data_IF_193160308475
#
_entry.id   IF_193160308475
#
_cell.length_a   1.000
_cell.length_b   1.000
_cell.length_c   1.000
_cell.angle_alpha   90.00
_cell.angle_beta   90.00
_cell.angle_gamma   90.00
#
_symmetry.space_group_name_H-M   'P 1'
#
loop_
_entity.id
_entity.type
_entity.pdbx_description
1 polymer ?
#
# COMPACT_ATOMS: atom_id res chain seq x y z
N UNK A 1 -22.83 -6.05 -57.43
CA UNK A 1 -21.87 -5.96 -56.80
C UNK A 1 -22.65 -4.74 -55.74
N UNK A 2 -22.77 -3.67 -55.92
CA UNK A 2 -23.52 -2.42 -55.70
C UNK A 2 -24.67 -2.90 -54.27
N UNK A 3 -25.55 -3.82 -54.31
CA UNK A 3 -26.31 -4.40 -53.14
C UNK A 3 -25.61 -4.94 -51.91
N UNK A 4 -24.24 -6.02 -51.62
CA UNK A 4 -23.50 -6.51 -51.08
C UNK A 4 -23.12 -5.40 -50.41
N UNK A 5 -22.47 -4.41 -50.60
CA UNK A 5 -21.66 -3.21 -49.98
C UNK A 5 -22.80 -1.90 -48.89
N UNK A 6 -24.27 -1.74 -49.69
CA UNK A 6 -25.21 -1.41 -48.66
C UNK A 6 -25.27 -2.29 -47.49
N UNK A 7 -25.82 -3.82 -47.81
CA UNK A 7 -26.30 -4.19 -46.50
C UNK A 7 -24.77 -4.44 -45.87
N UNK A 8 -23.68 -4.17 -45.82
CA UNK A 8 -22.75 -4.35 -44.90
C UNK A 8 -22.60 -3.31 -44.15
N UNK A 9 -22.58 -1.81 -45.09
CA UNK A 9 -22.89 -0.51 -44.26
C UNK A 9 -23.74 -0.24 -43.05
N UNK A 10 -24.77 -1.16 -43.63
CA UNK A 10 -26.20 -0.93 -42.64
C UNK A 10 -26.08 -1.45 -41.41
N UNK A 11 -25.44 -2.76 -41.57
CA UNK A 11 -24.67 -3.67 -40.15
C UNK A 11 -23.75 -3.12 -39.88
N UNK A 12 -22.74 -2.22 -40.46
CA UNK A 12 -21.95 -1.48 -39.61
C UNK A 12 -22.28 -0.61 -38.82
N UNK A 13 -23.19 0.69 -39.65
CA UNK A 13 -24.12 1.55 -38.86
C UNK A 13 -25.00 1.03 -37.35
N UNK A 14 -25.56 0.00 -37.54
CA UNK A 14 -26.18 -0.28 -36.59
C UNK A 14 -25.51 -1.01 -35.78
N UNK A 15 -24.23 -1.07 -35.48
CA UNK A 15 -23.26 -1.98 -34.30
C UNK A 15 -23.12 -0.38 -33.91
N UNK A 16 -22.21 0.16 -34.54
CA UNK A 16 -21.99 1.37 -33.84
C UNK A 16 -22.86 2.08 -33.11
N UNK A 17 -24.24 2.37 -33.61
CA UNK A 17 -25.30 3.34 -32.65
C UNK A 17 -25.36 2.14 -31.44
N UNK A 18 -25.27 1.09 -31.84
CA UNK A 18 -25.72 0.17 -30.82
C UNK A 18 -24.79 0.12 -29.41
N UNK A 19 -23.56 0.29 -29.78
CA UNK A 19 -22.21 0.36 -28.89
C UNK A 19 -22.11 2.09 -28.53
N UNK A 20 -22.44 2.80 -29.14
CA UNK A 20 -22.10 4.28 -28.92
C UNK A 20 -23.49 4.89 -27.68
N UNK A 21 -24.36 4.08 -28.01
CA UNK A 21 -25.80 4.48 -26.89
C UNK A 21 -25.18 3.60 -25.78
N UNK A 22 -24.75 2.74 -25.58
CA UNK A 22 -24.57 2.04 -24.21
C UNK A 22 -22.86 2.58 -23.36
N UNK A 23 -22.39 3.21 -24.08
CA UNK A 23 -21.56 3.96 -23.41
C UNK A 23 -21.86 5.74 -22.75
N UNK A 24 -22.61 6.24 -23.39
CA UNK A 24 -23.51 7.63 -23.14
C UNK A 24 -24.61 7.59 -22.15
N UNK A 25 -25.50 6.31 -22.02
CA UNK A 25 -26.53 5.92 -21.47
C UNK A 25 -26.01 4.63 -20.28
N UNK A 26 -25.67 5.10 -19.26
CA UNK A 26 -25.52 3.95 -18.32
C UNK A 26 -26.55 3.82 -17.67
N UNK A 27 -27.40 2.64 -18.97
CA UNK A 27 -28.45 1.67 -18.69
C UNK A 27 -27.50 0.53 -18.41
N UNK A 28 -27.14 0.00 -16.84
CA UNK A 28 -27.55 -1.11 -16.58
C UNK A 28 -28.93 -1.43 -16.45
N UNK A 29 -29.63 -1.93 -16.89
CA UNK A 29 -30.91 -2.46 -16.28
C UNK A 29 -31.68 -2.66 -15.17
N UNK A 30 -32.56 -1.49 -15.19
CA UNK A 30 -33.96 -1.48 -14.68
C UNK A 30 -33.70 -1.08 -12.87
N UNK A 31 -34.39 -0.10 -12.49
CA UNK A 31 -34.96 0.44 -11.38
C UNK A 31 -34.36 1.67 -10.45
N UNK A 32 -35.47 2.86 -10.29
CA UNK A 32 -34.73 3.52 -9.27
C UNK A 32 -34.60 3.47 -8.36
N UNK A 33 -33.80 2.58 -7.87
CA UNK A 33 -33.20 2.41 -6.39
C UNK A 33 -31.74 2.66 -6.57
N UNK A 34 -31.43 3.54 -6.14
CA UNK A 34 -30.09 4.00 -5.93
C UNK A 34 -29.88 2.74 -4.62
N UNK A 35 -29.17 1.64 -5.27
CA UNK A 35 -28.63 0.71 -4.01
C UNK A 35 -27.34 1.13 -4.73
N UNK A 36 -26.40 1.83 -3.65
CA UNK A 36 -25.36 1.97 -3.98
C UNK A 36 -24.71 0.59 -4.02
N UNK A 37 -23.75 0.23 -4.61
CA UNK A 37 -22.98 -1.33 -4.91
C UNK A 37 -22.88 -1.21 -3.56
N UNK A 38 -23.16 -2.75 -3.39
CA UNK A 38 -22.88 -3.00 -1.62
C UNK A 38 -21.31 -3.16 -1.26
N UNK A 39 -21.47 -1.67 -0.25
CA UNK A 39 -19.67 -2.16 -0.19
C UNK A 39 -19.20 -3.39 0.32
N UNK A 40 -18.27 -3.36 -0.84
CA UNK A 40 -17.57 -4.99 -0.71
C UNK A 40 -17.54 -5.37 0.92
N UNK A 41 -18.14 -6.69 1.37
CA UNK A 41 -17.72 -7.02 2.70
C UNK A 41 -16.48 -6.92 3.40
N UNK A 42 -16.89 -5.82 4.27
CA UNK A 42 -15.58 -5.53 5.23
C UNK A 42 -14.76 -6.88 5.37
N UNK A 43 -13.36 -6.94 5.30
CA UNK A 43 -12.97 -8.36 5.59
C UNK A 43 -12.98 -9.00 6.67
N UNK A 44 -13.05 -8.28 7.93
CA UNK A 44 -13.63 -8.55 9.36
C UNK A 44 -15.61 -8.77 9.46
N UNK A 45 -16.36 -8.31 8.74
CA UNK A 45 -17.63 -8.17 8.79
C UNK A 45 -18.28 -9.21 9.31
N UNK A 46 -17.86 -10.93 8.91
CA UNK A 46 -18.55 -11.89 9.28
C UNK A 46 -17.36 -12.56 10.99
N UNK A 47 -16.35 -12.03 10.95
CA UNK A 47 -15.73 -13.35 11.99
C UNK A 47 -15.29 -12.15 13.18
N UNK A 48 -15.35 -10.76 12.70
CA UNK A 48 -14.64 -9.90 13.96
C UNK A 48 -13.12 -9.80 13.98
N UNK A 49 -12.16 -8.76 14.51
CA UNK A 49 -11.05 -9.55 14.81
C UNK A 49 -10.29 -9.75 16.36
N UNK A 50 -10.00 -10.60 16.55
CA UNK A 50 -9.29 -11.00 18.24
C UNK A 50 -8.66 -10.00 18.94
N UNK A 51 -9.37 -10.10 20.34
CA UNK A 51 -8.49 -9.02 21.31
C UNK A 51 -7.35 -8.27 21.16
N UNK A 52 -7.01 -7.14 20.53
CA UNK A 52 -5.62 -6.72 20.55
C UNK A 52 -5.72 -6.16 18.77
N UNK A 53 -6.60 -6.27 17.92
CA UNK A 53 -6.59 -6.76 16.42
C UNK A 53 -7.52 -5.43 15.93
N UNK A 54 -7.55 -4.63 15.09
CA UNK A 54 -8.48 -4.00 14.25
C UNK A 54 -8.65 -4.15 12.90
N UNK A 55 -10.46 -4.05 12.24
CA UNK A 55 -10.07 -4.23 11.12
C UNK A 55 -9.91 -3.32 10.80
N UNK A 56 -9.25 -3.62 9.60
CA UNK A 56 -8.92 -2.01 8.40
C UNK A 56 -9.26 -2.86 7.14
N UNK A 57 -8.87 -2.17 5.94
CA UNK A 57 -9.04 -2.26 4.50
C UNK A 57 -8.60 -3.70 3.77
N UNK A 58 -7.76 -4.05 4.50
CA UNK A 58 -7.28 -5.67 4.12
C UNK A 58 -7.65 -6.40 4.82
N UNK A 59 -8.51 -6.47 6.51
CA UNK A 59 -8.61 -7.38 7.19
C UNK A 59 -8.20 -6.96 8.50
N UNK A 60 -7.82 -7.69 9.54
CA UNK A 60 -7.66 -7.59 11.05
C UNK A 60 -6.00 -7.25 10.82
N UNK A 61 -5.82 -5.94 11.67
CA UNK A 61 -4.20 -6.00 12.01
C UNK A 61 -4.30 -5.59 13.30
N UNK A 62 -2.89 -5.74 13.41
CA UNK A 62 -2.09 -5.98 15.51
C UNK A 62 -2.93 -4.35 15.79
N UNK A 63 -3.69 -3.99 16.48
CA UNK A 63 -3.08 -2.73 17.38
C UNK A 63 -2.54 -3.17 18.10
N UNK A 64 -1.58 -1.52 18.63
CA UNK A 64 -0.77 -1.64 19.60
C UNK A 64 -1.15 -0.72 20.84
N UNK A 65 -1.89 -1.43 21.76
CA UNK A 65 -2.47 -0.60 23.14
C UNK A 65 -2.02 0.90 23.56
N UNK A 66 -2.64 1.57 23.12
CA UNK A 66 -1.98 2.93 24.32
C UNK A 66 -2.63 2.93 25.48
N UNK A 67 -1.38 2.19 25.90
CA UNK A 67 -1.88 2.41 27.78
C UNK A 67 -2.00 4.25 28.45
N UNK A 68 -3.14 4.18 27.90
CA UNK A 68 -3.97 5.33 29.17
C UNK A 68 -3.48 5.08 30.70
N UNK A 69 -2.85 5.54 31.24
CA UNK A 69 -2.54 5.77 32.76
C UNK A 69 -3.44 5.73 33.50
N UNK A 70 -4.44 4.54 33.65
CA UNK A 70 -5.38 4.37 34.13
C UNK A 70 -4.83 4.21 35.90
N UNK A 71 -4.75 4.99 36.58
CA UNK A 71 -3.81 5.15 37.86
C UNK A 71 -4.15 4.29 38.95
N UNK A 72 -4.04 3.19 39.03
CA UNK A 72 -4.25 2.00 39.96
C UNK A 72 -3.19 1.23 40.36
N UNK A 73 -2.18 1.75 40.90
CA UNK A 73 -0.91 0.87 41.77
C UNK A 73 -1.09 1.28 42.87
N UNK A 74 -1.18 0.01 43.51
CA UNK A 74 -0.77 0.17 45.18
C UNK A 74 0.66 0.00 45.01
N UNK A 75 0.54 0.80 44.88
CA UNK A 75 2.61 1.26 45.70
C UNK A 75 2.33 2.79 46.20
N UNK A 76 3.50 2.66 47.68
CA UNK A 76 3.75 3.18 48.70
C UNK A 76 3.65 4.94 47.98
N UNK A 77 2.34 5.39 49.23
CA UNK A 77 2.17 6.52 48.85
C UNK A 77 3.23 7.36 48.96
N UNK A 78 4.23 7.63 47.75
CA UNK A 78 5.83 8.48 47.88
C UNK A 78 5.08 10.10 47.74
N UNK A 79 5.06 10.98 48.80
CA UNK A 79 4.76 12.48 48.62
C UNK A 79 6.25 13.09 47.60
N UNK A 80 5.11 13.65 46.56
CA UNK A 80 5.83 14.82 45.58
C UNK A 80 5.99 14.50 44.60
N UNK A 81 6.81 15.51 43.60
CA UNK A 81 6.85 15.55 42.45
C UNK A 81 7.16 14.17 41.74
N UNK A 82 8.56 13.59 42.65
CA UNK A 82 9.03 12.12 42.40
C UNK A 82 7.54 11.19 41.39
N UNK A 83 6.70 10.76 41.49
CA UNK A 83 5.23 10.02 41.29
C UNK A 83 5.66 10.32 39.42
N UNK A 84 5.34 10.97 39.24
CA UNK A 84 5.27 11.29 38.01
C UNK A 84 6.81 11.14 36.85
N UNK A 85 7.76 10.43 37.54
CA UNK A 85 9.21 10.62 37.04
C UNK A 85 9.56 8.84 36.85
N UNK A 86 9.19 8.03 37.86
CA UNK A 86 9.76 6.67 37.88
C UNK A 86 8.12 6.27 36.32
N UNK A 87 7.23 6.20 36.38
CA UNK A 87 6.22 6.24 34.87
C UNK A 87 6.59 6.77 33.84
N UNK A 88 7.72 8.00 33.49
CA UNK A 88 8.52 8.42 32.72
C UNK A 88 9.54 6.86 32.32
N UNK A 89 9.77 6.58 33.08
CA UNK A 89 11.08 5.88 32.86
C UNK A 89 11.29 4.60 31.68
N UNK A 90 10.10 4.47 31.45
CA UNK A 90 10.12 3.14 30.39
C UNK A 90 9.68 3.73 29.19
N UNK A 91 9.50 4.62 28.87
CA UNK A 91 9.68 5.20 27.25
C UNK A 91 10.98 4.94 27.12
N UNK A 92 11.73 3.77 26.26
CA UNK A 92 12.73 3.54 25.62
C UNK A 92 12.63 5.14 24.45
N UNK A 93 13.20 6.39 24.52
CA UNK A 93 13.45 7.56 23.67
C UNK A 93 13.42 7.24 22.34
N UNK A 94 11.84 7.94 21.79
CA UNK A 94 11.84 7.26 20.24
C UNK A 94 12.75 7.57 19.39
N UNK A 95 13.91 7.80 19.57
CA UNK A 95 15.00 8.34 18.74
C UNK A 95 16.32 7.01 18.20
N UNK A 96 16.28 6.12 19.59
CA UNK A 96 17.23 4.70 18.84
C UNK A 96 16.41 3.88 18.14
N UNK A 97 15.04 3.61 18.05
CA UNK A 97 14.26 3.06 16.81
C UNK A 97 14.68 3.77 15.91
N UNK A 98 14.53 4.95 15.59
CA UNK A 98 14.50 5.78 14.38
C UNK A 98 15.36 5.89 13.38
N UNK A 99 16.33 5.38 14.04
CA UNK A 99 18.07 5.57 13.23
C UNK A 99 17.92 3.90 12.34
N UNK A 100 17.28 2.97 12.61
CA UNK A 100 17.55 1.91 11.98
C UNK A 100 16.06 1.79 10.42
N UNK A 101 16.89 2.10 9.04
CA UNK A 101 15.54 1.86 7.79
C UNK A 101 14.80 1.19 8.01
N UNK A 102 14.66 -0.16 8.09
CA UNK A 102 14.00 -1.07 8.71
C UNK A 102 13.08 -1.00 9.64
N UNK A 103 13.26 -0.81 10.58
CA UNK A 103 12.21 -0.52 12.02
C UNK A 103 11.37 0.77 11.34
N UNK A 104 12.06 1.97 10.54
CA UNK A 104 11.43 2.50 9.87
C UNK A 104 10.38 2.34 8.76
N UNK A 105 10.78 1.49 8.35
CA UNK A 105 9.65 0.93 7.12
C UNK A 105 8.70 0.14 7.92
N UNK A 106 9.07 -0.77 8.80
CA UNK A 106 8.00 -1.65 9.87
C UNK A 106 7.01 -0.92 10.36
N UNK A 107 7.69 0.19 11.01
CA UNK A 107 6.78 1.08 11.89
C UNK A 107 5.62 1.58 10.97
N UNK A 108 5.88 2.42 9.55
CA UNK A 108 4.97 2.80 8.41
C UNK A 108 3.90 2.17 8.25
N UNK A 109 4.32 0.23 8.06
CA UNK A 109 3.37 -0.58 7.42
C UNK A 109 2.36 -1.02 8.72
N UNK A 110 2.81 -0.91 9.93
CA UNK A 110 1.96 -1.05 10.89
C UNK A 110 1.15 0.43 11.35
N UNK A 111 0.91 1.67 11.12
CA UNK A 111 0.76 2.27 10.90
C UNK A 111 -0.15 2.38 9.63
N UNK A 112 0.23 1.99 8.56
CA UNK A 112 -1.37 1.74 7.39
C UNK A 112 -2.20 0.64 7.94
N UNK A 113 -2.04 0.54 9.07
CA UNK A 113 -2.85 -1.21 9.09
C UNK A 113 -2.81 -2.97 8.53
N UNK A 114 -1.69 -2.73 7.76
CA UNK A 114 -1.19 -3.85 7.15
C UNK A 114 -1.11 -5.06 8.22
N UNK A 115 -2.33 -5.83 7.45
CA UNK A 115 -1.96 -7.43 8.11
C UNK A 115 -1.01 -8.23 7.76
N UNK A 116 -0.46 -9.18 9.23
CA UNK A 116 0.42 -9.88 9.50
C UNK A 116 1.55 -10.97 8.83
N UNK A 117 0.57 -10.92 7.66
CA UNK A 117 1.19 -11.36 5.80
C UNK A 117 2.19 -10.72 4.99
N UNK A 118 1.50 -9.06 5.00
CA UNK A 118 1.94 -7.82 4.86
C UNK A 118 3.29 -7.39 5.20
N UNK A 119 3.08 -7.78 6.82
CA UNK A 119 4.10 -6.85 7.77
C UNK A 119 5.69 -8.04 7.59
N UNK A 120 5.43 -9.51 6.73
CA UNK A 120 6.72 -10.31 6.38
C UNK A 120 7.53 -9.51 5.67
N UNK A 121 6.38 -8.42 4.28
CA UNK A 121 7.59 -7.75 3.41
C UNK A 121 7.94 -6.35 3.89
N UNK A 122 7.76 -5.70 5.11
CA UNK A 122 8.25 -4.53 5.78
C UNK A 122 9.40 -4.27 6.21
N UNK A 123 10.72 -5.14 5.43
CA UNK A 123 12.01 -4.67 5.64
C UNK A 123 12.38 -4.62 4.29
N UNK A 124 13.69 -4.05 3.62
CA UNK A 124 14.28 -3.93 2.65
C UNK A 124 15.08 -5.39 2.12
N UNK A 125 15.02 -6.68 3.61
CA UNK A 125 15.83 -7.51 2.84
C UNK A 125 14.38 -8.53 2.64
N UNK A 126 13.20 -8.45 3.02
CA UNK A 126 12.20 -9.21 2.90
C UNK A 126 11.19 -8.70 1.20
N UNK A 127 11.52 -7.47 1.09
CA UNK A 127 10.87 -6.38 0.07
C UNK A 127 11.61 -7.00 -1.35
N UNK A 128 11.53 -8.26 -2.07
CA UNK A 128 12.28 -8.41 -2.85
C UNK A 128 11.20 -8.85 -3.72
N UNK A 129 11.72 -9.04 -5.29
CA UNK A 129 11.05 -9.18 -6.71
C UNK A 129 10.32 -10.31 -6.21
N UNK A 130 11.33 -11.52 -6.06
CA UNK A 130 9.86 -12.91 -5.32
C UNK A 130 9.21 -12.62 -4.29
N UNK A 131 9.21 -11.79 -3.00
CA UNK A 131 8.11 -11.25 -2.17
C UNK A 131 6.85 -11.01 -2.90
N UNK A 132 7.21 -9.71 -4.28
CA UNK A 132 5.95 -9.10 -5.01
C UNK A 132 5.45 -10.33 -5.59
N UNK A 133 6.48 -10.70 -6.89
CA UNK A 133 5.67 -11.78 -7.51
C UNK A 133 4.31 -12.66 -6.96
N UNK A 134 4.74 -13.33 -5.68
CA UNK A 134 3.99 -14.17 -5.38
C UNK A 134 2.91 -13.88 -4.96
N UNK A 135 2.41 -12.37 -4.17
CA UNK A 135 1.90 -11.79 -4.05
C UNK A 135 0.40 -11.32 -5.49
N UNK A 136 1.52 -11.12 -6.39
CA UNK A 136 1.14 -11.30 -7.96
C UNK A 136 -0.37 -12.27 -8.23
N UNK A 137 0.39 -13.43 -7.69
CA UNK A 137 0.25 -14.51 -8.62
C UNK A 137 -0.69 -14.88 -7.75
N UNK A 138 -0.69 -14.54 -6.69
CA UNK A 138 -1.44 -15.19 -5.34
C UNK A 138 -1.59 -15.76 -4.32
N UNK A 139 0.05 -16.38 -4.67
CA UNK A 139 0.26 -17.47 -3.50
C UNK A 139 0.95 -17.13 -2.59
N UNK A 140 0.76 -15.92 -2.37
CA UNK A 140 0.83 -15.00 -0.43
C UNK A 140 -0.46 -14.78 -0.19
N UNK A 141 -0.13 -14.59 1.20
CA UNK A 141 -1.71 -14.21 2.41
C UNK A 141 -1.81 -12.75 1.94
N UNK A 142 -0.72 -11.79 1.77
CA UNK A 142 -0.61 -10.46 1.54
C UNK A 142 -1.07 -10.31 -0.04
N UNK A 143 -2.21 -9.73 0.03
CA UNK A 143 -3.29 -8.99 -1.31
C UNK A 143 -2.12 -8.19 -1.83
N UNK A 144 -2.33 -8.39 -3.28
CA UNK A 144 -1.81 -7.30 -4.29
C UNK A 144 -2.24 -5.72 -3.70
N UNK A 145 -3.23 -5.57 -3.55
CA UNK A 145 -3.85 -4.02 -3.07
C UNK A 145 -3.09 -3.51 -2.00
N UNK A 146 -2.26 -4.11 -1.22
CA UNK A 146 -2.00 -3.65 0.24
C UNK A 146 0.15 -3.57 -0.40
N UNK A 147 0.72 -3.57 -1.66
CA UNK A 147 1.85 -3.63 -2.32
C UNK A 147 1.83 -1.93 -2.47
N UNK A 148 0.70 -1.52 -2.62
CA UNK A 148 1.03 0.57 -2.89
C UNK A 148 1.71 0.48 -1.82
N UNK A 149 0.61 0.18 -0.37
CA UNK A 149 1.31 1.19 1.16
C UNK A 149 2.80 0.36 1.47
N UNK A 150 2.69 -0.86 1.33
CA UNK A 150 4.53 -1.43 1.26
C UNK A 150 5.45 -0.35 0.69
N UNK A 151 5.30 0.03 -0.95
CA UNK A 151 5.97 0.27 -1.75
C UNK A 151 6.19 1.94 -1.02
N UNK A 152 4.78 2.33 -0.23
CA UNK A 152 4.74 3.50 -0.35
C UNK A 152 5.77 3.99 0.92
N UNK A 153 5.73 3.19 1.72
CA UNK A 153 6.29 2.91 3.32
C UNK A 153 7.93 2.66 3.27
N UNK A 154 8.21 1.52 2.04
CA UNK A 154 9.89 2.09 1.92
C UNK A 154 10.42 3.21 0.78
N UNK A 155 9.34 3.51 -0.01
CA UNK A 155 9.94 4.96 -0.67
C UNK A 155 9.79 6.38 0.52
N UNK A 156 8.92 5.95 1.75
CA UNK A 156 9.13 7.25 2.70
C UNK A 156 7.98 8.55 1.78
N UNK A 157 6.99 8.04 1.33
CA UNK A 157 6.16 8.94 0.61
C UNK A 157 7.10 10.04 -0.11
N UNK A 158 8.54 9.34 -0.76
CA UNK A 158 8.84 10.58 -1.61
C UNK A 158 9.35 10.49 -3.04
N UNK A 159 10.42 11.36 -3.78
CA UNK A 159 10.39 11.13 -5.08
C UNK A 159 12.10 10.67 -5.19
N UNK A 160 12.01 9.59 -5.49
CA UNK A 160 13.61 8.87 -5.82
C UNK A 160 13.72 8.80 -7.89
N UNK A 161 13.26 9.91 -8.59
CA UNK A 161 12.68 9.10 -9.71
C UNK A 161 14.60 9.66 -9.92
N UNK A 162 15.40 10.38 -9.83
CA UNK A 162 16.72 11.03 -9.84
C UNK A 162 17.50 9.51 -9.72
N UNK A 163 17.38 9.53 -8.58
CA UNK A 163 17.99 8.00 -8.20
C UNK A 163 17.68 6.93 -8.82
N UNK A 164 16.53 6.29 -9.76
CA UNK A 164 15.57 5.35 -10.57
C UNK A 164 16.64 5.88 -11.47
N UNK A 165 16.72 6.80 -12.35
CA UNK A 165 16.74 6.69 -14.01
C UNK A 165 18.64 6.93 -13.90
N UNK A 166 19.53 7.14 -12.51
CA UNK A 166 20.81 6.66 -12.61
C UNK A 166 21.28 5.42 -12.52
N UNK A 167 20.07 4.74 -11.67
CA UNK A 167 20.84 3.14 -11.51
C UNK A 167 19.69 2.55 -12.29
N UNK A 168 19.40 3.29 -13.69
CA UNK A 168 18.79 2.27 -14.74
C UNK A 168 17.40 1.60 -14.54
N UNK A 169 16.52 1.54 -13.70
CA UNK A 169 15.01 1.84 -13.69
C UNK A 169 14.47 1.88 -14.79
N UNK A 170 15.17 2.68 -15.67
CA UNK A 170 14.40 3.55 -17.24
C UNK A 170 15.09 2.64 -18.38
N UNK A 171 16.26 1.46 -18.04
CA UNK A 171 16.22 0.82 -19.01
C UNK A 171 15.68 -0.39 -19.07
N UNK A 172 14.16 -0.70 -18.74
CA UNK A 172 13.52 -1.79 -18.47
C UNK A 172 12.81 -1.59 -19.82
N UNK A 173 12.01 -2.21 -20.35
CA UNK A 173 11.05 -2.69 -21.50
C UNK A 173 10.08 -2.05 -21.51
N UNK A 174 9.41 -1.24 -20.22
CA UNK A 174 8.67 -0.55 -19.89
C UNK A 174 8.96 0.93 -20.02
N UNK A 175 10.46 1.28 -19.44
CA UNK A 175 11.49 2.42 -20.06
C UNK A 175 10.72 3.63 -19.02
N UNK A 176 10.30 4.46 -19.22
CA UNK A 176 10.04 5.96 -18.33
C UNK A 176 8.92 5.41 -17.36
N UNK A 177 8.07 4.69 -17.71
CA UNK A 177 6.67 4.41 -17.16
C UNK A 177 7.25 3.59 -16.04
N UNK A 178 8.18 3.30 -15.53
CA UNK A 178 8.63 2.27 -13.93
C UNK A 178 9.00 3.71 -12.95
N UNK A 179 9.40 4.67 -13.53
CA UNK A 179 9.21 6.13 -12.74
C UNK A 179 8.36 6.40 -12.14
N UNK A 180 7.35 5.77 -12.22
CA UNK A 180 6.19 5.71 -11.36
C UNK A 180 6.18 5.37 -9.99
N UNK A 181 6.81 4.52 -9.98
CA UNK A 181 7.28 3.99 -8.55
C UNK A 181 8.40 4.60 -7.42
N UNK A 182 8.98 4.69 -8.41
CA UNK A 182 9.83 5.69 -7.44
C UNK A 182 9.58 7.11 -7.06
N UNK A 183 8.11 7.37 -7.37
CA UNK A 183 7.90 8.85 -6.74
C UNK A 183 6.11 8.03 -5.84
N UNK A 184 6.97 8.31 -4.88
CA UNK A 184 5.79 7.41 -3.74
C UNK A 184 5.08 9.28 -2.95
N UNK A 185 4.85 10.37 -3.43
CA UNK A 185 4.51 11.36 -2.72
C UNK A 185 2.99 10.92 -3.20
N UNK A 186 2.42 11.22 -1.86
CA UNK A 186 0.88 10.95 -1.36
C UNK A 186 0.22 12.26 -3.11
N UNK A 187 -0.69 11.50 -3.46
CA UNK A 187 -1.38 11.90 -4.59
C UNK A 187 -0.84 10.36 -6.27
N UNK A 188 0.00 10.48 -6.08
CA UNK A 188 0.23 9.33 -7.30
C UNK A 188 0.04 7.76 -6.63
N UNK A 189 -0.93 7.45 -6.24
CA UNK A 189 -1.57 6.01 -6.58
C UNK A 189 -1.66 5.35 -7.71
N UNK A 190 -0.26 4.43 -8.55
CA UNK A 190 -0.46 3.27 -9.38
C UNK A 190 -0.42 2.02 -8.68
N UNK A 191 -1.94 1.94 -8.66
CA UNK A 191 -2.05 0.14 -8.78
C UNK A 191 -1.13 -0.76 -9.73
N UNK A 192 -0.73 -2.01 -9.03
CA UNK A 192 0.54 -2.80 -9.24
C UNK A 192 -0.57 -3.21 -10.97
N UNK A 193 -0.31 -3.14 -11.85
CA UNK A 193 -1.05 -3.72 -13.10
C UNK A 193 0.31 -4.70 -13.80
N UNK A 194 0.01 -5.46 -14.63
CA UNK A 194 0.27 -6.46 -15.63
C UNK A 194 1.41 -5.95 -16.67
N UNK A 195 1.15 -4.37 -16.95
CA UNK A 195 1.86 -3.77 -17.70
C UNK A 195 3.10 -3.29 -16.86
N UNK A 196 3.20 -3.04 -15.57
CA UNK A 196 4.33 -2.68 -14.63
C UNK A 196 5.38 -3.99 -14.42
N UNK A 197 4.86 -5.20 -15.03
CA UNK A 197 5.98 -6.79 -14.89
C UNK A 197 7.48 -6.59 -14.98
N UNK A 198 7.48 -5.80 -16.44
CA UNK A 198 8.96 -5.52 -17.00
C UNK A 198 9.70 -4.50 -15.69
N UNK A 199 9.01 -3.89 -15.12
CA UNK A 199 9.84 -2.65 -14.10
C UNK A 199 10.78 -3.71 -13.11
N UNK A 200 10.14 -4.46 -12.90
CA UNK A 200 10.89 -5.64 -11.45
C UNK A 200 11.89 -6.06 -12.01
N UNK A 201 12.19 -6.07 -13.52
CA UNK A 201 13.69 -6.48 -13.67
C UNK A 201 14.82 -5.27 -13.05
N UNK A 202 14.38 -4.37 -12.86
CA UNK A 202 15.18 -3.47 -11.81
C UNK A 202 14.76 -3.06 -10.44
N UNK A 203 13.98 -3.80 -9.85
CA UNK A 203 13.34 -3.85 -8.77
C UNK A 203 14.79 -3.67 -7.40
N UNK A 204 15.38 -4.14 -7.42
CA UNK A 204 16.21 -4.59 -6.57
C UNK A 204 17.06 -3.01 -6.98
N UNK A 205 17.38 -2.15 -8.25
CA UNK A 205 18.11 -1.08 -8.25
C UNK A 205 17.15 -0.22 -7.82
N UNK A 206 15.95 0.06 -8.06
CA UNK A 206 14.73 0.76 -7.22
C UNK A 206 14.67 0.91 -6.08
N UNK A 207 15.12 -0.30 -5.05
CA UNK A 207 15.00 -0.34 -3.93
C UNK A 207 16.04 0.09 -2.91
N UNK A 208 17.25 -0.08 -4.11
CA UNK A 208 18.41 0.17 -3.55
C UNK A 208 18.26 1.96 -3.56
N UNK A 209 17.77 2.50 -4.10
CA UNK A 209 17.32 4.24 -3.88
C UNK A 209 16.63 4.56 -2.70
N UNK A 210 15.82 3.58 -2.14
CA UNK A 210 14.68 4.06 -1.15
C UNK A 210 15.89 3.65 0.02
N UNK A 211 16.60 2.47 -0.03
CA UNK A 211 17.62 1.79 1.30
C UNK A 211 18.80 3.36 1.47
N UNK A 212 18.90 3.52 0.61
CA UNK A 212 20.23 4.43 0.64
C UNK A 212 19.97 5.85 1.01
N UNK A 213 18.37 6.53 0.94
CA UNK A 213 17.89 7.86 1.41
C UNK A 213 17.81 7.57 2.79
N UNK A 214 17.13 6.14 2.96
CA UNK A 214 16.46 6.28 4.55
C UNK A 214 17.46 6.05 5.42
N UNK A 215 19.07 5.17 5.29
CA UNK A 215 19.95 5.46 5.38
C UNK A 215 20.78 6.34 5.77
N UNK A 216 20.62 6.74 4.86
CA UNK A 216 21.26 8.62 5.08
C UNK A 216 20.56 9.45 6.21
N UNK A 217 19.23 9.56 5.99
CA UNK A 217 18.63 10.25 6.72
C UNK A 217 18.41 9.81 8.52
N UNK A 218 18.46 8.38 8.47
CA UNK A 218 18.41 7.88 9.60
C UNK A 218 19.79 8.02 10.89
N UNK A 219 20.92 8.70 9.87
CA UNK A 219 22.16 9.04 10.49
C UNK A 219 22.42 10.40 10.90
N UNK A 220 21.55 11.19 10.55
CA UNK A 220 21.37 12.46 10.79
C UNK A 220 21.11 13.08 11.89
N UNK A 221 20.24 11.93 12.50
CA UNK A 221 19.65 11.88 14.06
C UNK A 221 20.55 11.43 14.93
#
# INVERSE_FOLDING_TARGET
MTSSILSYALLFASFWHSASSCVASGTCGLGPCFNPLPALPSPCASAGCGPGFSCGSYGCYRTKARVHAAGTHQGPILFGADRFSQFRRQQPPPSQQASDPNALFMQCCEQRGLPDACLQKCTFNTYTKESLTRMYFRQDSCPLAASAEIQFCAAQGRDHRACCTRNGVTTTLAGDKCLTFCDQRPGNVTLLDYSYVSCYDRFENMKSCFWHDAAERSRKY
#
